data_IF_956274095580
#
_entry.id   IF_956274095580
#
_cell.length_a   1.000
_cell.length_b   1.000
_cell.length_c   1.000
_cell.angle_alpha   90.00
_cell.angle_beta   90.00
_cell.angle_gamma   90.00
#
_symmetry.space_group_name_H-M   'P 1'
#
loop_
_entity.id
_entity.type
_entity.pdbx_description
1 polymer ?
#
# COMPACT_ATOMS: atom_id res chain seq x y z
N UNK A 1 -18.80 26.07 -17.56
CA UNK A 1 -18.51 24.71 -17.51
C UNK A 1 -19.86 24.05 -18.51
N UNK A 2 -20.17 22.91 -18.95
CA UNK A 2 -21.38 21.80 -19.51
C UNK A 2 -20.73 20.66 -18.58
N UNK A 3 -20.41 20.41 -17.76
CA UNK A 3 -20.35 19.21 -17.23
C UNK A 3 -21.51 18.21 -16.61
N UNK A 4 -21.48 17.02 -17.55
CA UNK A 4 -22.76 16.02 -17.98
C UNK A 4 -22.30 14.88 -16.83
N UNK A 5 -21.15 14.77 -16.14
CA UNK A 5 -20.59 13.53 -15.38
C UNK A 5 -19.99 13.88 -14.47
N UNK A 6 -19.61 13.20 -13.50
CA UNK A 6 -18.77 13.60 -12.03
C UNK A 6 -18.23 12.35 -12.24
N UNK A 7 -17.51 11.88 -11.24
CA UNK A 7 -16.39 12.57 -10.50
C UNK A 7 -15.53 13.19 -11.66
N UNK A 8 -14.78 15.11 -11.52
CA UNK A 8 -13.56 15.84 -12.33
C UNK A 8 -13.14 16.66 -11.64
N UNK A 9 -11.73 16.21 -12.05
CA UNK A 9 -10.76 17.00 -11.18
C UNK A 9 -10.11 18.33 -12.06
N UNK A 10 -10.10 19.78 -12.21
CA UNK A 10 -9.98 20.70 -12.56
C UNK A 10 -8.80 21.80 -11.64
N UNK A 11 -7.92 22.01 -12.30
CA UNK A 11 -6.62 22.91 -11.75
C UNK A 11 -6.95 24.69 -12.58
N UNK A 12 -7.13 25.24 -11.51
CA UNK A 12 -7.36 26.57 -11.84
C UNK A 12 -6.10 27.40 -11.89
N UNK A 13 -5.54 27.45 -12.60
CA UNK A 13 -4.30 28.53 -12.65
C UNK A 13 -4.27 29.90 -12.08
N UNK A 14 -3.52 30.72 -11.53
CA UNK A 14 -4.17 32.01 -10.45
C UNK A 14 -3.80 33.11 -11.91
N UNK A 15 -3.34 33.20 -12.91
CA UNK A 15 -3.80 33.76 -14.10
C UNK A 15 -4.46 32.94 -15.53
N UNK A 16 -5.28 33.64 -15.72
CA UNK A 16 -5.85 33.12 -17.13
C UNK A 16 -7.11 32.18 -17.03
N UNK A 17 -7.45 31.52 -18.16
CA UNK A 17 -8.82 31.34 -18.14
C UNK A 17 -7.76 29.17 -18.20
N UNK A 18 -8.78 28.23 -17.50
CA UNK A 18 -7.89 27.00 -17.50
C UNK A 18 -8.02 26.57 -19.02
N UNK A 19 -7.04 25.67 -19.22
CA UNK A 19 -6.65 25.18 -20.43
C UNK A 19 -7.25 23.96 -20.17
N UNK A 20 -7.74 23.45 -21.24
CA UNK A 20 -8.07 21.60 -21.40
C UNK A 20 -7.19 20.65 -20.87
N UNK A 21 -5.50 21.14 -20.78
CA UNK A 21 -4.92 20.19 -20.01
C UNK A 21 -5.19 20.22 -18.58
N UNK A 22 -5.74 21.42 -17.92
CA UNK A 22 -6.05 21.53 -16.75
C UNK A 22 -7.06 20.76 -16.09
N UNK A 23 -7.56 19.85 -17.20
CA UNK A 23 -8.68 19.06 -16.83
C UNK A 23 -8.29 17.48 -16.53
N UNK A 24 -7.95 16.93 -15.46
CA UNK A 24 -7.28 15.57 -15.24
C UNK A 24 -8.44 14.79 -16.05
N UNK A 25 -7.67 13.64 -17.39
CA UNK A 25 -7.98 12.34 -17.57
C UNK A 25 -7.82 11.50 -16.85
N UNK A 26 -8.79 11.25 -15.33
CA UNK A 26 -9.54 10.69 -14.84
C UNK A 26 -9.89 8.57 -15.40
N UNK A 27 -10.08 9.33 -16.85
CA UNK A 27 -10.68 7.74 -17.37
C UNK A 27 -8.91 7.07 -17.98
N UNK A 28 -7.94 7.52 -18.12
CA UNK A 28 -6.74 7.59 -18.74
C UNK A 28 -5.86 7.16 -17.50
N UNK A 29 -6.23 7.78 -16.34
CA UNK A 29 -4.92 8.06 -14.92
C UNK A 29 -5.57 7.15 -14.09
N UNK A 30 -7.02 7.26 -13.52
CA UNK A 30 -7.36 6.61 -12.56
C UNK A 30 -7.60 7.76 -11.62
N UNK A 31 -8.36 7.22 -10.67
CA UNK A 31 -8.66 8.50 -9.46
C UNK A 31 -7.45 8.23 -7.95
N UNK A 32 -6.93 7.31 -8.00
CA UNK A 32 -6.06 6.93 -7.02
C UNK A 32 -4.92 8.48 -6.81
N UNK A 33 -4.98 8.64 -4.98
CA UNK A 33 -4.10 9.73 -4.59
C UNK A 33 -2.92 9.87 -5.36
N UNK A 34 -2.71 9.46 -5.69
CA UNK A 34 -1.20 8.98 -6.23
C UNK A 34 -0.83 9.87 -7.68
N UNK A 35 -1.94 9.38 -8.17
CA UNK A 35 -1.99 9.87 -9.81
C UNK A 35 -2.62 11.16 -9.80
N UNK A 36 -2.85 11.49 -8.43
CA UNK A 36 -3.84 12.91 -8.69
C UNK A 36 -2.69 13.78 -8.06
N UNK A 37 -2.06 13.71 -6.87
CA UNK A 37 -1.18 14.28 -6.83
C UNK A 37 0.42 14.56 -7.89
N UNK A 38 0.33 13.22 -8.50
CA UNK A 38 1.60 14.00 -10.06
C UNK A 38 0.98 14.30 -10.94
N UNK A 39 -0.52 14.83 -11.59
CA UNK A 39 -0.83 15.46 -12.24
C UNK A 39 -1.01 16.98 -11.61
N UNK A 40 -0.93 17.19 -10.23
CA UNK A 40 -1.14 18.46 -9.56
C UNK A 40 0.50 19.15 -9.98
N UNK A 41 1.21 17.78 -9.32
CA UNK A 41 2.90 18.22 -9.30
C UNK A 41 3.35 18.96 -11.06
N UNK A 42 2.38 18.22 -12.35
CA UNK A 42 3.10 18.42 -13.33
C UNK A 42 2.69 19.77 -13.72
N UNK A 43 1.31 20.04 -13.26
CA UNK A 43 0.84 21.28 -13.37
C UNK A 43 1.41 23.04 -12.74
N UNK A 44 1.41 22.10 -11.09
CA UNK A 44 1.57 23.15 -10.21
C UNK A 44 3.18 23.72 -9.75
N UNK A 45 3.76 22.28 -9.86
CA UNK A 45 5.16 22.24 -9.48
C UNK A 45 4.97 21.40 -7.96
N UNK A 46 3.80 21.81 -7.39
CA UNK A 46 3.68 21.36 -5.64
C UNK A 46 3.77 19.74 -5.78
N UNK A 47 4.70 19.34 -5.23
CA UNK A 47 4.64 17.81 -4.94
C UNK A 47 3.56 18.05 -3.43
N UNK A 48 2.85 17.06 -3.68
CA UNK A 48 2.22 16.72 -2.60
C UNK A 48 2.60 14.95 -2.21
N UNK A 49 3.08 14.99 -0.97
CA UNK A 49 3.20 14.03 -0.32
C UNK A 49 2.23 12.63 -0.02
N UNK A 50 1.24 11.58 -0.60
CA UNK A 50 0.51 10.73 0.14
C UNK A 50 0.82 9.96 0.48
N UNK A 51 0.15 9.73 2.23
CA UNK A 51 0.61 9.00 3.36
C UNK A 51 -0.77 7.67 2.75
N UNK A 52 -0.07 6.80 2.91
CA UNK A 52 -1.08 5.37 2.63
C UNK A 52 -1.48 5.31 4.28
N UNK A 53 -2.64 5.05 5.66
CA UNK A 53 -2.96 4.63 6.33
C UNK A 53 -1.68 3.21 6.61
N UNK A 54 -1.69 3.19 7.77
CA UNK A 54 -0.05 2.12 8.09
C UNK A 54 -1.26 0.90 7.92
N UNK A 55 -0.90 0.14 6.87
CA UNK A 55 -1.38 -1.13 6.65
C UNK A 55 -0.95 -2.39 7.87
N UNK A 56 -2.27 -2.64 8.84
CA UNK A 56 -1.53 -3.42 9.40
C UNK A 56 -2.11 -4.88 9.03
N UNK A 57 -2.24 -4.80 8.21
CA UNK A 57 -2.77 -6.29 7.42
C UNK A 57 -1.15 -7.28 7.69
N UNK A 58 -0.11 -7.16 7.36
CA UNK A 58 1.17 -7.35 7.57
C UNK A 58 1.29 -7.86 9.08
N UNK A 59 0.99 -6.95 10.07
CA UNK A 59 1.59 -7.27 11.70
C UNK A 59 0.46 -8.27 12.10
N UNK A 60 -1.05 -8.03 11.16
CA UNK A 60 -1.97 -9.40 11.78
C UNK A 60 -1.62 -10.36 11.17
N UNK A 61 -1.21 -10.93 10.11
CA UNK A 61 -0.32 -11.56 9.62
C UNK A 61 0.72 -12.47 10.22
N UNK A 62 1.53 -11.45 10.64
CA UNK A 62 2.76 -12.53 11.45
C UNK A 62 2.06 -12.79 12.37
N UNK A 63 1.49 -12.12 13.42
CA UNK A 63 0.71 -12.50 14.92
C UNK A 63 0.09 -13.63 14.28
N UNK A 64 -0.80 -13.62 13.61
CA UNK A 64 -1.05 -14.89 13.28
C UNK A 64 -0.66 -16.20 12.78
N UNK A 65 0.62 -16.41 12.03
CA UNK A 65 1.61 -17.34 12.30
C UNK A 65 2.22 -17.10 13.67
N UNK A 66 2.74 -16.72 14.44
CA UNK A 66 2.91 -16.80 15.31
C UNK A 66 2.09 -17.61 16.37
N UNK A 67 0.67 -17.30 16.45
CA UNK A 67 0.09 -18.28 16.70
C UNK A 67 -0.68 -19.04 16.54
N UNK A 68 -0.36 -19.79 15.52
CA UNK A 68 -0.10 -20.77 14.39
C UNK A 68 0.92 -21.46 14.87
N UNK A 69 1.90 -21.49 14.46
CA UNK A 69 3.20 -22.07 15.05
C UNK A 69 3.27 -22.73 16.52
N UNK A 70 2.79 -21.87 17.36
CA UNK A 70 2.88 -21.82 18.84
C UNK A 70 1.53 -22.78 19.50
N UNK A 71 0.47 -22.71 18.90
CA UNK A 71 -0.34 -23.72 18.94
C UNK A 71 0.21 -24.90 18.32
N UNK A 72 0.39 -25.19 16.94
CA UNK A 72 1.27 -26.27 16.82
C UNK A 72 2.29 -27.01 17.70
N UNK A 73 3.22 -26.60 18.22
CA UNK A 73 4.14 -26.67 18.92
C UNK A 73 3.78 -27.43 19.95
N UNK A 74 2.54 -26.48 20.62
CA UNK A 74 2.10 -26.89 21.99
C UNK A 74 1.27 -28.44 21.42
N UNK A 75 0.48 -28.52 20.76
CA UNK A 75 -0.16 -29.56 20.16
C UNK A 75 0.54 -31.02 20.07
N UNK A 76 1.51 -30.85 19.59
CA UNK A 76 2.83 -31.41 19.39
C UNK A 76 3.55 -31.61 20.55
N UNK A 77 3.52 -31.24 21.77
CA UNK A 77 4.53 -31.04 22.57
C UNK A 77 5.31 -32.61 23.28
N UNK A 78 4.80 -33.54 22.98
CA UNK A 78 5.40 -34.86 22.98
C UNK A 78 6.29 -35.40 21.86
N UNK A 79 6.32 -34.81 20.64
CA UNK A 79 7.25 -34.99 19.70
C UNK A 79 7.99 -34.21 19.12
N UNK A 80 8.70 -32.67 20.24
CA UNK A 80 9.40 -32.13 20.13
C UNK A 80 10.46 -32.54 20.28
N UNK A 81 10.84 -34.02 19.86
CA UNK A 81 12.64 -34.25 19.51
C UNK A 81 13.16 -33.35 18.73
N UNK A 82 12.36 -33.18 17.58
CA UNK A 82 13.04 -32.14 16.29
C UNK A 82 13.88 -30.88 16.64
N UNK A 83 13.08 -30.25 17.72
CA UNK A 83 13.59 -29.42 17.88
C UNK A 83 14.68 -29.05 19.20
N UNK A 84 14.46 -30.38 20.03
CA UNK A 84 15.63 -30.53 20.56
C UNK A 84 16.76 -31.09 20.30
N UNK A 85 16.97 -31.54 18.70
CA UNK A 85 17.80 -32.09 18.06
C UNK A 85 18.92 -31.24 17.30
N UNK A 86 20.69 -31.00 18.61
CA UNK A 86 21.20 -30.13 18.24
C UNK A 86 21.64 -30.61 16.74
N UNK A 87 22.12 -31.47 16.07
CA UNK A 87 22.46 -32.24 14.91
C UNK A 87 21.34 -31.05 13.71
N UNK A 88 20.19 -31.23 14.04
CA UNK A 88 19.52 -30.25 12.65
C UNK A 88 19.68 -28.98 12.71
N UNK A 89 20.11 -28.16 13.79
CA UNK A 89 20.34 -26.88 14.23
C UNK A 89 21.71 -26.96 13.71
N UNK A 90 22.48 -27.52 13.58
CA UNK A 90 23.80 -27.82 13.48
C UNK A 90 23.96 -27.58 11.60
N UNK A 91 23.03 -28.22 10.56
CA UNK A 91 22.98 -28.64 9.70
C UNK A 91 21.90 -27.54 9.26
N UNK A 92 21.04 -26.54 9.64
CA UNK A 92 20.49 -25.95 9.40
C UNK A 92 21.76 -24.47 9.30
N UNK A 93 22.54 -24.47 10.72
CA UNK A 93 23.37 -23.36 10.55
C UNK A 93 24.56 -23.35 9.27
N UNK A 94 24.84 -24.68 8.48
CA UNK A 94 25.46 -24.58 7.28
C UNK A 94 25.70 -24.06 6.40
#
# INVERSE_FOLDING_TARGET
>A
MKLNTAPVYMHFPPKGKPKPADTMDIQRVGFGADAIAKWIHERTDIQIRVFRPPNYSSTVAIAMLMVMVGGFLYLRRNNLDFIYNKTMWGFGAL
#
